data_IF_759238258863
#
_entry.id   IF_759238258863
#
_cell.length_a   1.000
_cell.length_b   1.000
_cell.length_c   1.000
_cell.angle_alpha   90.00
_cell.angle_beta   90.00
_cell.angle_gamma   90.00
#
_symmetry.space_group_name_H-M   'P 1'
#
loop_
_entity.id
_entity.type
_entity.pdbx_description
1 polymer ?
#
# COMPACT_ATOMS: atom_id res chain seq x y z
N UNK A 1 -5.47 -7.32 10.27
CA UNK A 1 -5.29 -8.29 8.87
C UNK A 1 -4.74 -7.18 7.74
N UNK A 2 -4.45 -7.98 6.80
CA UNK A 2 -3.17 -7.35 5.46
C UNK A 2 -3.98 -7.40 4.30
N UNK A 3 -4.00 -6.68 3.69
CA UNK A 3 -4.77 -5.47 2.34
C UNK A 3 -3.42 -5.19 1.74
N UNK A 4 -3.71 -5.62 0.23
CA UNK A 4 -3.19 -4.82 -0.43
C UNK A 4 -4.44 -3.69 -1.47
N UNK A 5 -3.70 -3.03 -2.23
CA UNK A 5 -4.44 -2.09 -2.93
C UNK A 5 -3.56 -1.68 -4.11
N UNK A 6 -4.06 -2.65 -5.24
CA UNK A 6 -3.33 -2.78 -6.12
C UNK A 6 -3.57 -1.26 -7.26
N UNK A 7 -2.54 -0.79 -7.95
CA UNK A 7 -2.90 0.15 -9.08
C UNK A 7 -3.54 0.79 -8.88
N UNK A 8 -3.52 1.40 -7.21
CA UNK A 8 -3.89 2.97 -6.81
C UNK A 8 -3.74 4.27 -6.94
N UNK A 9 -4.03 5.38 -6.99
CA UNK A 9 -3.43 6.86 -7.30
C UNK A 9 -3.45 7.06 -5.08
N UNK A 10 -2.19 7.37 -5.22
CA UNK A 10 -1.48 7.13 -4.08
C UNK A 10 -1.57 8.87 -3.72
N UNK A 11 -2.29 9.42 -2.82
CA UNK A 11 -2.23 11.22 -2.94
C UNK A 11 -1.72 11.44 -0.89
N UNK A 12 -0.59 11.79 -1.21
CA UNK A 12 -0.08 12.43 -0.06
C UNK A 12 0.42 14.07 0.16
N UNK A 13 -0.44 14.87 0.64
CA UNK A 13 0.17 15.94 0.47
C UNK A 13 1.07 16.81 1.36
N UNK A 14 1.52 15.90 2.27
CA UNK A 14 2.69 16.42 3.28
C UNK A 14 4.02 15.44 2.98
N UNK A 15 3.78 14.64 2.05
CA UNK A 15 5.56 14.18 1.75
C UNK A 15 5.37 14.96 -0.12
N UNK A 16 4.31 15.09 -0.55
CA UNK A 16 3.84 15.58 -2.36
C UNK A 16 4.08 14.44 -2.93
N UNK A 17 3.35 13.24 -2.20
CA UNK A 17 3.46 12.20 -3.64
C UNK A 17 1.84 12.08 -3.96
N UNK A 18 1.76 11.81 -5.34
CA UNK A 18 1.28 11.82 -6.01
C UNK A 18 1.60 11.12 -7.68
N UNK A 19 0.99 9.61 -7.20
CA UNK A 19 1.32 8.51 -7.97
C UNK A 19 0.27 7.70 -8.22
N UNK A 20 0.52 6.85 -9.16
CA UNK A 20 -0.49 5.23 -9.03
C UNK A 20 0.63 4.48 -8.86
N UNK A 21 0.73 3.71 -7.99
CA UNK A 21 1.36 2.84 -7.00
C UNK A 21 0.22 1.54 -6.55
N UNK A 22 0.78 0.52 -5.80
CA UNK A 22 0.37 -0.32 -4.88
C UNK A 22 0.87 0.30 -3.21
N UNK A 23 -0.20 -0.09 -2.38
CA UNK A 23 -0.18 0.00 -0.91
C UNK A 23 -0.70 -1.69 -0.33
N UNK A 24 0.71 -1.31 0.98
CA UNK A 24 0.43 -2.39 1.69
C UNK A 24 0.01 -2.39 2.98
N UNK A 25 -0.87 -3.06 3.64
CA UNK A 25 -1.22 -2.05 4.95
C UNK A 25 -1.15 -3.76 5.64
N UNK A 26 -1.20 -3.80 7.21
CA UNK A 26 -1.35 -4.46 8.02
C UNK A 26 -1.71 -3.71 9.43
N UNK A 27 -2.73 -4.15 10.11
CA UNK A 27 -2.90 -3.97 11.44
C UNK A 27 -3.05 -2.40 11.41
N UNK A 28 -3.78 -1.89 10.43
CA UNK A 28 -4.11 -0.27 10.11
C UNK A 28 -3.00 0.40 9.89
N UNK A 29 -1.93 0.08 9.73
CA UNK A 29 -0.63 1.12 9.47
C UNK A 29 -0.28 0.23 8.28
N UNK A 30 0.14 1.07 7.73
CA UNK A 30 0.87 1.41 5.89
C UNK A 30 2.67 0.83 6.21
N UNK A 31 2.50 -0.56 5.48
CA UNK A 31 3.52 -1.01 5.89
C UNK A 31 4.50 -0.99 4.24
N UNK A 32 4.24 -0.42 3.28
CA UNK A 32 4.76 -0.28 2.01
C UNK A 32 4.02 0.51 0.74
N UNK A 33 4.69 1.77 -0.11
CA UNK A 33 3.97 2.43 -1.12
C UNK A 33 4.70 1.90 -1.59
N UNK A 34 4.23 0.69 -3.13
CA UNK A 34 5.13 0.33 -4.39
C UNK A 34 5.06 -1.04 -3.33
N UNK A 35 6.47 -1.61 -4.24
CA UNK A 35 6.83 -3.24 -4.09
C UNK A 35 5.78 -3.69 -2.43
N UNK A 36 5.55 -4.31 -2.23
CA UNK A 36 5.42 -5.66 -1.32
C UNK A 36 6.90 -5.94 -0.33
N UNK A 37 7.02 -5.81 0.98
CA UNK A 37 8.16 -6.15 1.62
C UNK A 37 8.16 -7.58 1.45
N UNK A 38 9.12 -8.07 1.80
CA UNK A 38 9.49 -9.55 1.18
C UNK A 38 8.73 -10.53 2.53
N UNK A 39 8.47 -11.42 1.88
CA UNK A 39 7.61 -12.00 2.93
C UNK A 39 5.80 -12.06 3.30
N UNK A 40 5.39 -10.40 2.55
CA UNK A 40 4.33 -10.13 2.89
C UNK A 40 3.15 -11.12 1.77
N UNK A 41 1.99 -11.24 2.75
CA UNK A 41 0.86 -12.27 2.16
C UNK A 41 -0.34 -11.15 2.70
N UNK A 42 -0.83 -10.42 1.58
CA UNK A 42 -1.95 -9.83 1.77
C UNK A 42 -3.18 -10.94 1.68
N UNK A 43 -3.86 -10.85 3.02
CA UNK A 43 -5.37 -11.62 3.20
C UNK A 43 -6.39 -11.15 2.14
N UNK A 44 -6.39 -9.94 1.47
CA UNK A 44 -7.11 -9.48 0.71
C UNK A 44 -6.55 -8.47 -0.32
N UNK A 45 -6.90 -8.63 -1.53
CA UNK A 45 -6.76 -7.67 -2.88
C UNK A 45 -7.38 -6.56 -3.42
N UNK A 46 -7.67 -5.67 -3.59
CA UNK A 46 -8.53 -5.07 -4.09
C UNK A 46 -7.59 -4.24 -5.33
#
# INVERSE_FOLDING_TARGET
MTLSILGARVIDPNSGLDQVTDLHVDGGKILAIGAAPAGFKAARSL
#
